data_IF_158802408914
#
_entry.id   IF_158802408914
#
_cell.length_a   1.000
_cell.length_b   1.000
_cell.length_c   1.000
_cell.angle_alpha   90.00
_cell.angle_beta   90.00
_cell.angle_gamma   90.00
#
_symmetry.space_group_name_H-M   'P 1'
#
loop_
_entity.id
_entity.type
_entity.pdbx_description
1 polymer ?
#
# COMPACT_ATOMS: atom_id res chain seq x y z
N UNK A 1 6.15 -15.60 -29.32
CA UNK A 1 6.94 -14.55 -28.69
C UNK A 1 6.61 -14.26 -27.09
N UNK A 2 8.02 -13.67 -27.08
CA UNK A 2 8.04 -13.47 -25.61
C UNK A 2 8.25 -12.21 -25.07
N UNK A 3 7.08 -11.81 -24.04
CA UNK A 3 7.62 -10.26 -23.94
C UNK A 3 8.52 -9.97 -23.23
N UNK A 4 8.78 -8.39 -23.02
CA UNK A 4 10.12 -8.34 -22.59
C UNK A 4 9.92 -7.05 -22.12
N UNK A 5 10.69 -6.52 -20.90
CA UNK A 5 10.63 -5.36 -20.65
C UNK A 5 11.97 -4.81 -19.84
N UNK A 6 13.08 -3.95 -20.57
CA UNK A 6 13.44 -3.50 -20.02
C UNK A 6 13.82 -2.11 -19.46
N UNK A 7 14.81 -1.47 -18.10
CA UNK A 7 14.87 -0.54 -16.98
C UNK A 7 15.82 0.07 -17.50
N UNK A 8 16.21 1.32 -17.96
CA UNK A 8 17.16 2.02 -18.04
C UNK A 8 17.40 3.50 -16.98
N UNK A 9 18.06 3.76 -16.47
CA UNK A 9 18.64 5.04 -15.90
C UNK A 9 19.08 4.84 -14.97
N UNK A 10 19.56 6.01 -13.79
CA UNK A 10 20.04 5.95 -12.41
C UNK A 10 19.32 5.66 -11.49
N UNK A 11 19.79 4.35 -11.11
CA UNK A 11 18.72 3.88 -9.72
C UNK A 11 17.99 5.18 -8.90
N UNK A 12 18.14 5.87 -8.56
CA UNK A 12 17.67 7.09 -7.57
C UNK A 12 16.54 8.09 -8.52
N UNK A 13 16.32 7.57 -9.99
CA UNK A 13 15.74 8.32 -10.71
C UNK A 13 15.01 7.40 -11.90
N UNK A 14 14.53 5.72 -11.06
CA UNK A 14 14.34 4.61 -11.35
C UNK A 14 13.22 3.98 -10.52
N UNK A 15 13.07 4.54 -9.36
CA UNK A 15 13.11 3.91 -8.17
C UNK A 15 11.16 4.05 -9.06
N UNK A 16 10.28 4.62 -9.37
CA UNK A 16 8.97 4.67 -9.42
C UNK A 16 8.52 3.50 -10.24
N UNK A 17 9.61 3.22 -11.51
CA UNK A 17 9.46 2.04 -12.30
C UNK A 17 10.02 0.79 -11.99
N UNK A 18 10.93 0.75 -10.67
CA UNK A 18 11.29 -0.38 -10.22
C UNK A 18 9.89 -1.08 -9.17
N UNK A 19 9.76 0.17 -8.93
CA UNK A 19 8.83 -0.30 -7.47
C UNK A 19 7.27 -0.87 -8.31
N UNK A 20 6.67 -0.06 -9.34
CA UNK A 20 5.32 -0.81 -9.85
C UNK A 20 5.77 -1.81 -10.42
N UNK A 21 6.88 -1.78 -11.36
CA UNK A 21 7.15 -3.56 -11.96
C UNK A 21 7.01 -4.76 -11.12
N UNK A 22 8.13 -4.04 -9.68
CA UNK A 22 7.73 -5.15 -8.55
C UNK A 22 6.13 -5.56 -8.12
N UNK A 23 5.51 -4.50 -7.78
CA UNK A 23 4.04 -4.31 -7.08
C UNK A 23 3.23 -4.83 -8.32
N UNK A 24 3.25 -4.99 -9.20
CA UNK A 24 2.72 -5.48 -10.96
C UNK A 24 3.05 -6.87 -11.02
N UNK A 25 4.23 -7.53 -10.11
CA UNK A 25 4.61 -8.85 -10.65
C UNK A 25 5.07 -9.00 -12.32
N UNK A 26 5.63 -8.15 -12.94
CA UNK A 26 6.09 -7.98 -14.36
C UNK A 26 7.67 -8.37 -14.11
N UNK A 27 7.94 -9.38 -15.29
CA UNK A 27 9.21 -9.78 -15.58
C UNK A 27 9.73 -8.75 -16.22
N UNK A 28 10.86 -7.95 -15.36
CA UNK A 28 11.73 -7.35 -16.25
C UNK A 28 13.27 -7.22 -15.93
N UNK A 29 14.13 -6.61 -16.91
CA UNK A 29 15.66 -6.46 -16.47
C UNK A 29 15.69 -5.14 -16.75
N UNK A 30 16.40 -4.50 -15.39
CA UNK A 30 17.37 -3.31 -14.95
C UNK A 30 18.23 -3.77 -15.71
N UNK A 31 18.96 -2.53 -16.30
CA UNK A 31 20.35 -2.68 -16.93
C UNK A 31 21.15 -1.18 -16.70
N UNK A 32 20.93 -0.89 -15.98
CA UNK A 32 22.07 0.63 -15.17
C UNK A 32 21.91 1.82 -16.06
N UNK A 33 22.43 2.22 -16.19
CA UNK A 33 22.93 3.73 -17.21
C UNK A 33 22.33 3.26 -18.79
N UNK A 34 22.92 2.78 -19.38
CA UNK A 34 23.33 2.49 -20.63
C UNK A 34 21.97 2.41 -21.32
N UNK A 35 21.36 3.26 -21.57
CA UNK A 35 20.86 3.37 -23.05
C UNK A 35 21.44 4.73 -24.61
N UNK A 36 22.14 4.53 -24.51
CA UNK A 36 23.03 5.73 -24.98
C UNK A 36 22.01 7.40 -25.44
N UNK A 37 21.70 8.38 -25.23
CA UNK A 37 21.23 9.34 -25.14
C UNK A 37 19.37 9.77 -25.60
N UNK A 38 18.54 9.20 -25.12
CA UNK A 38 17.24 9.44 -25.08
C UNK A 38 16.20 10.07 -24.42
N UNK A 39 16.65 10.08 -22.77
CA UNK A 39 16.25 10.69 -21.34
C UNK A 39 16.79 10.43 -20.26
N UNK A 40 16.02 10.93 -19.00
CA UNK A 40 16.50 10.27 -17.75
C UNK A 40 16.37 8.66 -17.07
N UNK A 41 15.28 8.29 -17.92
CA UNK A 41 15.13 7.27 -17.80
C UNK A 41 14.28 6.14 -18.88
N UNK A 42 14.43 5.07 -19.58
CA UNK A 42 14.05 4.70 -20.41
C UNK A 42 13.84 3.44 -20.24
N UNK A 43 12.38 3.29 -20.86
CA UNK A 43 12.02 1.77 -20.50
C UNK A 43 11.62 0.99 -22.36
N UNK A 44 12.43 -0.09 -22.06
CA UNK A 44 11.71 -0.71 -22.94
C UNK A 44 11.12 -1.88 -23.17
N UNK A 45 9.93 -1.92 -23.88
CA UNK A 45 8.23 -2.84 -23.90
C UNK A 45 8.91 -3.41 -25.58
N UNK A 46 8.67 -4.91 -25.58
CA UNK A 46 8.72 -5.68 -26.54
C UNK A 46 8.41 -7.21 -26.80
N UNK A 47 8.43 -7.59 -28.17
CA UNK A 47 8.04 -9.12 -28.12
C UNK A 47 9.12 -9.75 -28.30
N UNK A 48 10.05 -9.40 -28.84
CA UNK A 48 11.99 -10.02 -29.53
C UNK A 48 12.70 -9.23 -28.37
N UNK A 49 13.72 -9.91 -27.85
CA UNK A 49 14.85 -8.86 -27.02
C UNK A 49 15.58 -8.77 -28.95
N UNK A 50 16.07 -7.04 -28.60
CA UNK A 50 16.79 -6.80 -29.65
C UNK A 50 18.09 -7.42 -29.81
N UNK A 51 18.70 -7.88 -30.90
CA UNK A 51 20.21 -8.25 -30.84
C UNK A 51 20.87 -6.94 -31.47
N UNK A 52 19.84 -6.10 -32.24
CA UNK A 52 20.69 -4.72 -32.02
C UNK A 52 19.69 -3.59 -32.16
N UNK A 53 20.47 -2.67 -30.92
CA UNK A 53 19.25 -1.36 -30.48
C UNK A 53 19.44 -0.62 -31.55
N UNK A 54 19.98 -0.35 -32.72
CA UNK A 54 19.92 1.02 -33.79
C UNK A 54 18.89 0.42 -34.58
N UNK A 55 17.95 -0.64 -34.40
CA UNK A 55 16.71 -0.22 -35.06
C UNK A 55 15.52 -0.04 -34.48
N UNK A 56 15.34 1.38 -34.33
CA UNK A 56 14.16 2.01 -33.19
C UNK A 56 12.68 1.91 -33.73
N UNK A 57 12.48 1.89 -35.28
CA UNK A 57 11.57 1.82 -35.57
C UNK A 57 10.76 0.30 -35.59
N UNK A 58 9.73 -0.28 -35.00
CA UNK A 58 9.22 -1.47 -35.31
C UNK A 58 7.90 -1.67 -34.28
N UNK A 59 6.95 -1.85 -34.76
CA UNK A 59 5.37 -2.64 -33.99
C UNK A 59 5.34 -3.13 -33.14
N UNK A 60 6.88 -4.11 -33.21
CA UNK A 60 7.01 -5.21 -32.06
C UNK A 60 7.80 -4.40 -30.79
N UNK A 61 7.82 -3.01 -30.97
CA UNK A 61 8.65 -2.49 -29.59
C UNK A 61 8.32 -0.77 -29.25
N UNK A 62 8.01 -0.47 -27.93
CA UNK A 62 7.80 0.86 -27.71
C UNK A 62 8.92 1.31 -26.81
N UNK A 63 9.00 2.43 -26.71
CA UNK A 63 10.10 3.08 -26.08
C UNK A 63 9.14 3.66 -24.86
N UNK A 64 9.72 3.96 -24.13
CA UNK A 64 9.04 5.11 -22.60
C UNK A 64 10.08 5.57 -22.31
N UNK A 65 9.76 6.82 -22.44
CA UNK A 65 11.04 8.15 -21.92
C UNK A 65 10.41 8.86 -20.57
N UNK A 66 10.97 9.22 -19.84
CA UNK A 66 11.24 10.61 -19.19
C UNK A 66 12.06 11.64 -19.09
N UNK A 67 11.65 12.73 -19.17
CA UNK A 67 12.89 13.89 -19.39
C UNK A 67 13.19 14.68 -18.48
N UNK A 68 14.45 14.77 -18.17
CA UNK A 68 15.09 15.12 -17.27
C UNK A 68 14.61 17.18 -17.47
N UNK A 69 13.72 17.71 -18.24
CA UNK A 69 13.72 18.84 -18.58
C UNK A 69 12.50 19.35 -18.14
N UNK A 70 12.49 19.99 -17.04
CA UNK A 70 11.96 21.26 -16.52
C UNK A 70 11.44 22.31 -17.38
N UNK A 71 10.58 22.64 -17.86
CA UNK A 71 10.63 23.50 -19.03
C UNK A 71 10.87 25.07 -18.22
N UNK A 72 11.78 25.93 -18.81
CA UNK A 72 12.21 26.72 -17.87
C UNK A 72 11.07 27.97 -18.31
N UNK A 73 9.73 27.35 -18.06
CA UNK A 73 8.74 28.25 -18.06
C UNK A 73 7.62 27.74 -16.74
N UNK A 74 8.03 26.95 -15.72
CA UNK A 74 7.45 26.53 -14.68
C UNK A 74 7.82 27.29 -13.53
N UNK A 75 8.58 28.30 -13.80
CA UNK A 75 9.47 29.32 -12.81
C UNK A 75 8.23 29.93 -11.67
N UNK A 76 7.05 30.04 -11.98
CA UNK A 76 5.68 30.97 -11.47
C UNK A 76 4.69 29.97 -11.01
N UNK A 77 4.30 28.75 -11.30
CA UNK A 77 3.07 28.19 -10.29
C UNK A 77 3.24 28.01 -9.09
N UNK A 78 2.65 28.59 -8.75
CA UNK A 78 2.45 27.99 -6.93
C UNK A 78 1.69 27.04 -6.92
N UNK A 79 2.80 25.88 -5.95
CA UNK A 79 2.18 25.12 -4.79
C UNK A 79 1.01 24.37 -5.39
N UNK A 80 1.83 22.77 -5.19
CA UNK A 80 0.86 21.35 -4.97
C UNK A 80 -0.60 20.64 -5.86
N UNK A 81 -0.42 21.57 -7.33
CA UNK A 81 -1.18 20.56 -7.99
C UNK A 81 -0.70 19.56 -8.85
N UNK A 82 -0.58 18.38 -8.60
CA UNK A 82 -0.08 17.60 -9.95
C UNK A 82 -0.47 18.26 -11.30
N UNK A 83 0.66 17.99 -11.74
CA UNK A 83 0.06 18.36 -13.18
C UNK A 83 -0.72 17.73 -13.79
N UNK A 84 -1.83 18.20 -15.17
CA UNK A 84 -2.11 17.23 -16.08
C UNK A 84 -1.25 16.69 -16.30
N UNK A 85 -0.94 15.82 -16.70
CA UNK A 85 0.27 15.50 -17.36
C UNK A 85 -0.18 14.81 -19.16
N UNK A 86 0.31 15.67 -20.04
CA UNK A 86 0.63 15.21 -21.33
C UNK A 86 1.64 14.21 -21.42
N UNK A 87 1.15 12.98 -21.96
CA UNK A 87 1.54 12.22 -22.64
C UNK A 87 1.87 11.89 -23.88
N UNK A 88 3.01 12.42 -24.26
CA UNK A 88 3.14 13.18 -26.00
C UNK A 88 4.08 11.25 -26.63
N UNK A 89 2.78 11.33 -27.60
CA UNK A 89 2.89 9.90 -28.30
C UNK A 89 3.30 10.57 -29.97
N UNK A 90 4.77 9.92 -30.43
CA UNK A 90 5.72 9.80 -31.12
C UNK A 90 6.03 8.53 -32.27
N UNK A 91 5.26 8.26 -33.05
CA UNK A 91 5.32 6.53 -33.76
C UNK A 91 5.52 5.66 -32.14
N UNK A 92 6.46 5.19 -31.47
CA UNK A 92 6.60 4.04 -30.89
C UNK A 92 7.03 4.54 -29.89
N UNK A 93 7.23 5.93 -29.40
CA UNK A 93 7.27 6.44 -28.29
C UNK A 93 6.57 7.33 -27.92
N UNK A 94 6.22 7.12 -26.38
CA UNK A 94 5.86 7.72 -25.48
C UNK A 94 6.47 8.31 -24.49
N UNK A 95 6.40 9.38 -24.68
CA UNK A 95 6.99 10.76 -24.01
C UNK A 95 6.64 11.34 -22.73
N UNK A 96 7.12 11.15 -21.39
CA UNK A 96 6.96 11.65 -20.27
C UNK A 96 7.80 13.16 -20.12
N UNK A 97 7.08 14.45 -19.67
CA UNK A 97 7.71 15.20 -19.78
C UNK A 97 8.73 15.67 -18.98
N UNK A 98 8.53 14.92 -17.83
CA UNK A 98 9.05 15.37 -16.32
C UNK A 98 9.43 13.98 -15.90
N UNK A 99 10.18 13.48 -15.00
CA UNK A 99 10.54 12.35 -14.29
C UNK A 99 9.67 12.34 -13.27
N UNK A 100 8.74 11.44 -13.15
CA UNK A 100 7.75 11.28 -12.44
C UNK A 100 8.17 10.03 -11.36
N UNK A 101 8.80 9.51 -11.91
CA UNK A 101 9.23 8.19 -11.01
C UNK A 101 10.32 8.49 -10.01
N UNK A 102 10.92 9.36 -9.95
CA UNK A 102 11.78 10.29 -8.64
C UNK A 102 10.90 11.04 -7.80
N UNK A 103 9.45 11.90 -8.58
CA UNK A 103 8.87 11.85 -7.55
C UNK A 103 8.15 10.99 -6.69
N UNK A 104 8.33 9.81 -6.86
CA UNK A 104 7.90 8.73 -5.90
C UNK A 104 8.39 9.02 -4.08
N UNK A 105 9.82 9.28 -4.47
CA UNK A 105 10.60 8.97 -3.00
C UNK A 105 10.15 10.39 -2.82
N UNK A 106 9.95 11.62 -3.15
CA UNK A 106 9.99 12.67 -2.63
C UNK A 106 8.36 13.45 -1.95
N UNK A 107 7.47 12.56 -2.52
CA UNK A 107 6.10 13.13 -2.26
C UNK A 107 5.43 11.84 -1.76
N UNK A 108 5.20 11.71 -0.43
CA UNK A 108 4.41 10.52 0.18
C UNK A 108 2.77 10.35 -0.01
N UNK A 109 2.24 11.53 -0.06
CA UNK A 109 1.03 12.18 -0.27
C UNK A 109 0.45 11.51 -1.70
N UNK A 110 1.33 12.05 -2.80
CA UNK A 110 0.67 12.29 -4.35
C UNK A 110 1.11 10.48 -4.97
N UNK A 111 1.87 9.86 -4.04
CA UNK A 111 2.55 8.45 -4.47
C UNK A 111 1.49 7.85 -4.91
N UNK A 112 0.10 7.09 -4.87
CA UNK A 112 -0.98 6.67 -5.29
C UNK A 112 -1.00 7.09 -6.79
N UNK A 113 -1.43 7.84 -6.72
CA UNK A 113 -1.64 8.78 -8.12
C UNK A 113 -0.27 8.77 -9.17
N UNK A 114 0.78 8.63 -8.47
CA UNK A 114 2.00 8.67 -9.63
C UNK A 114 2.08 6.89 -9.88
N UNK A 115 2.41 5.90 -9.29
CA UNK A 115 1.89 5.05 -9.56
C UNK A 115 0.85 4.43 -10.63
N UNK A 116 -0.51 5.42 -10.47
CA UNK A 116 -1.18 5.43 -11.73
C UNK A 116 -0.89 5.95 -12.88
N UNK A 117 -0.13 6.81 -13.72
CA UNK A 117 0.36 7.69 -14.20
C UNK A 117 1.08 6.83 -14.69
N UNK A 118 2.12 6.08 -14.09
CA UNK A 118 3.34 4.87 -14.72
C UNK A 118 2.28 3.86 -15.17
N UNK A 119 1.31 3.08 -14.13
CA UNK A 119 0.87 2.16 -14.78
C UNK A 119 -0.12 2.15 -16.23
N UNK A 120 -0.77 3.69 -16.34
CA UNK A 120 -1.79 3.70 -17.57
C UNK A 120 -0.46 4.12 -18.63
N UNK A 121 0.33 4.42 -18.57
CA UNK A 121 1.48 4.72 -19.34
C UNK A 121 1.74 3.31 -19.61
N UNK A 122 2.20 2.33 -18.97
CA UNK A 122 2.53 0.85 -19.09
C UNK A 122 1.42 0.12 -19.90
N UNK A 123 0.55 0.51 -20.02
CA UNK A 123 -0.99 -0.22 -20.41
C UNK A 123 -0.95 0.45 -21.90
N UNK A 124 -0.68 1.23 -22.22
CA UNK A 124 -0.48 2.17 -23.28
C UNK A 124 0.45 1.69 -23.83
N UNK A 125 2.01 1.26 -23.42
CA UNK A 125 2.76 0.89 -24.47
C UNK A 125 2.38 -0.96 -24.91
N UNK A 126 1.73 -1.43 -23.83
CA UNK A 126 1.53 -2.41 -24.51
C UNK A 126 0.12 -2.87 -25.50
N UNK A 127 -0.45 -2.35 -25.53
CA UNK A 127 -1.48 -1.59 -26.37
C UNK A 127 -1.30 -1.38 -27.97
N UNK A 128 -0.15 -0.62 -27.69
CA UNK A 128 0.44 -0.34 -28.99
C UNK A 128 1.05 -1.49 -29.94
N UNK A 129 1.73 -2.05 -29.10
CA UNK A 129 2.65 -3.63 -29.48
C UNK A 129 1.54 -4.69 -29.80
N UNK A 130 0.09 -4.63 -29.45
CA UNK A 130 -0.92 -4.83 -29.71
C UNK A 130 -0.88 -6.65 -28.79
N UNK A 131 -1.02 -6.33 -27.65
CA UNK A 131 -0.09 -7.37 -26.70
C UNK A 131 -1.53 -6.41 -25.46
N UNK A 132 -1.46 -7.82 -24.67
CA UNK A 132 -2.65 -7.52 -23.72
C UNK A 132 -1.69 -7.10 -21.83
N UNK A 133 -1.79 -6.25 -21.16
CA UNK A 133 -1.30 -5.88 -20.30
C UNK A 133 -1.93 -6.84 -19.20
N UNK A 134 -1.01 -7.82 -18.47
CA UNK A 134 -1.13 -8.75 -17.58
C UNK A 134 -0.14 -8.81 -16.26
N UNK A 135 -0.87 -8.65 -15.39
CA UNK A 135 -0.15 -8.86 -13.85
C UNK A 135 -0.92 -9.76 -12.92
N UNK A 136 -0.68 -10.46 -11.81
CA UNK A 136 -0.67 -10.85 -10.55
C UNK A 136 -2.27 -10.04 -10.06
N UNK A 137 -2.80 -10.59 -9.83
CA UNK A 137 -4.10 -9.68 -9.34
C UNK A 137 -3.26 -9.50 -7.53
N UNK A 138 -4.36 -8.42 -7.47
CA UNK A 138 -3.40 -7.77 -5.96
C UNK A 138 -4.00 -8.75 -4.81
N UNK A 139 -5.36 -9.02 -4.99
CA UNK A 139 -6.45 -9.46 -3.55
C UNK A 139 -6.27 -11.43 -3.39
N UNK A 140 -6.78 -12.13 -2.70
CA UNK A 140 -6.32 -13.53 -2.64
C UNK A 140 -7.65 -13.84 -3.10
N UNK A 141 -8.52 -13.41 -3.34
CA UNK A 141 -9.99 -13.98 -4.24
C UNK A 141 -10.37 -12.65 -5.38
N UNK A 142 -11.63 -13.56 -5.79
CA UNK A 142 -11.65 -12.47 -7.19
C UNK A 142 -12.67 -11.10 -7.02
N UNK A 143 -12.56 -10.36 -6.10
CA UNK A 143 -13.08 -9.14 -5.72
C UNK A 143 -12.05 -8.04 -5.90
N UNK A 144 -13.01 -6.85 -6.59
CA UNK A 144 -12.67 -5.88 -6.81
C UNK A 144 -11.61 -5.14 -5.88
N UNK A 145 -11.88 -5.11 -4.34
CA UNK A 145 -11.03 -4.48 -3.46
C UNK A 145 -11.31 -5.09 -2.30
N UNK A 146 -10.26 -5.07 -0.87
CA UNK A 146 -10.68 -5.86 0.69
C UNK A 146 -10.96 -4.22 1.20
N UNK A 147 -11.35 -4.65 2.80
CA UNK A 147 -11.77 -3.74 3.55
C UNK A 147 -10.87 -4.32 4.85
N UNK A 148 -9.85 -3.07 4.89
CA UNK A 148 -8.53 -3.50 6.13
C UNK A 148 -9.38 -2.28 7.25
N UNK A 149 -9.66 -2.62 8.41
CA UNK A 149 -9.64 -1.95 9.81
C UNK A 149 -9.18 -1.98 10.74
N UNK A 150 -8.24 -0.96 10.75
CA UNK A 150 -7.08 -0.42 11.96
C UNK A 150 -7.30 0.58 12.67
N UNK A 151 -6.93 -0.21 14.15
CA UNK A 151 -7.40 0.88 15.17
C UNK A 151 -5.89 1.00 16.03
N UNK A 152 -6.07 2.52 15.95
CA UNK A 152 -4.49 2.70 17.31
C UNK A 152 -4.81 2.63 18.25
N UNK A 153 -4.24 2.21 19.47
CA UNK A 153 -4.59 2.23 20.78
C UNK A 153 -3.51 2.63 21.74
N UNK A 154 -3.69 3.90 21.79
CA UNK A 154 -2.71 4.56 22.26
C UNK A 154 -2.44 4.18 24.22
N UNK A 155 -4.17 4.11 24.27
CA UNK A 155 -4.03 3.93 25.45
C UNK A 155 -4.99 2.79 25.80
N UNK A 156 -5.82 2.12 27.04
CA UNK A 156 -6.82 0.97 26.84
C UNK A 156 -7.99 2.42 27.34
N UNK A 157 -9.04 2.69 27.07
CA UNK A 157 -10.25 2.94 26.99
C UNK A 157 -11.26 2.09 27.31
N UNK A 158 -11.36 1.32 28.19
CA UNK A 158 -12.62 0.10 28.10
C UNK A 158 -13.56 0.43 27.72
N UNK A 159 -14.48 1.14 28.23
CA UNK A 159 -15.70 1.64 27.75
C UNK A 159 -15.26 2.04 26.14
N UNK A 160 -14.84 2.50 26.02
CA UNK A 160 -14.59 3.19 24.33
C UNK A 160 -14.28 1.86 23.67
N UNK A 161 -13.55 1.08 23.89
CA UNK A 161 -13.10 -0.53 23.21
C UNK A 161 -14.04 -1.54 23.30
N UNK A 162 -14.96 -1.57 23.87
CA UNK A 162 -16.24 -2.26 24.14
C UNK A 162 -17.07 -1.56 23.40
N UNK A 163 -17.37 -0.74 22.67
CA UNK A 163 -18.13 0.17 22.15
C UNK A 163 -18.08 -0.31 20.95
N UNK A 164 -16.83 0.12 20.43
CA UNK A 164 -16.07 -0.58 19.31
C UNK A 164 -16.46 -2.24 18.87
N UNK A 165 -16.08 -2.64 19.97
CA UNK A 165 -15.71 -4.17 19.73
C UNK A 165 -17.69 -4.83 19.74
N UNK A 166 -18.37 -3.99 20.17
CA UNK A 166 -20.04 -4.18 19.71
C UNK A 166 -20.55 -3.90 18.51
N UNK A 167 -19.93 -3.07 17.75
CA UNK A 167 -20.64 -2.49 16.37
C UNK A 167 -19.87 -3.12 15.13
N UNK A 168 -18.15 -3.80 16.05
CA UNK A 168 -17.72 -4.88 14.84
C UNK A 168 -18.21 -6.53 15.12
N UNK A 169 -18.43 -6.49 16.21
CA UNK A 169 -18.89 -7.96 16.45
C UNK A 169 -20.36 -7.94 15.25
N UNK A 170 -21.44 -7.00 15.61
CA UNK A 170 -22.53 -7.02 14.72
C UNK A 170 -22.10 -6.80 13.22
N UNK A 171 -21.55 -6.32 12.38
CA UNK A 171 -21.32 -6.65 11.27
C UNK A 171 -20.29 -7.56 10.78
N UNK A 172 -18.84 -8.68 12.04
CA UNK A 172 -18.45 -9.84 11.84
C UNK A 172 -17.44 -9.05 10.82
N UNK A 173 -16.72 -7.94 11.41
CA UNK A 173 -15.65 -7.10 11.33
C UNK A 173 -14.51 -7.73 12.11
N UNK A 174 -13.64 -8.15 11.17
CA UNK A 174 -12.22 -8.27 12.15
C UNK A 174 -11.32 -6.73 12.13
N UNK A 175 -10.77 -6.51 13.01
CA UNK A 175 -9.59 -5.23 12.59
C UNK A 175 -7.92 -5.50 13.53
N UNK A 176 -7.00 -4.87 12.80
CA UNK A 176 -5.71 -4.37 13.71
C UNK A 176 -5.81 -4.00 14.50
N UNK A 177 -5.68 -3.83 16.17
CA UNK A 177 -5.58 -3.25 17.19
C UNK A 177 -3.79 -2.91 17.33
N UNK A 178 -3.52 -2.18 16.94
CA UNK A 178 -2.05 -1.25 17.37
C UNK A 178 -1.93 -1.15 18.68
N UNK A 179 -1.57 -1.85 19.33
CA UNK A 179 -1.17 -1.64 20.78
C UNK A 179 0.01 -0.87 21.78
N UNK A 180 -0.18 0.48 22.09
CA UNK A 180 1.06 0.91 22.62
C UNK A 180 0.54 0.03 24.25
N UNK A 181 1.46 -0.16 24.74
CA UNK A 181 1.46 -1.02 26.09
C UNK A 181 1.21 0.20 27.50
N UNK A 182 2.73 1.13 27.07
CA UNK A 182 3.10 1.38 28.56
C UNK A 182 1.74 2.61 28.85
N UNK A 183 0.67 3.42 27.69
CA UNK A 183 -0.31 4.10 28.39
C UNK A 183 0.35 5.55 28.55
N UNK A 184 1.56 5.84 28.30
CA UNK A 184 1.91 7.44 28.53
C UNK A 184 1.02 8.46 28.67
N UNK A 185 0.26 8.08 27.66
CA UNK A 185 -1.05 9.24 27.41
C UNK A 185 -1.94 9.17 27.91
N UNK A 186 -1.72 8.39 29.12
CA UNK A 186 -2.94 8.41 29.94
C UNK A 186 -2.40 9.51 30.99
N UNK A 187 -1.14 9.52 31.43
CA UNK A 187 -0.66 9.84 32.61
C UNK A 187 0.12 11.60 32.29
N UNK A 188 0.90 11.48 31.01
CA UNK A 188 1.93 12.74 30.87
C UNK A 188 1.25 13.79 31.06
N UNK A 189 2.09 14.85 32.16
CA UNK A 189 1.37 16.39 31.96
C UNK A 189 1.17 17.17 30.85
N UNK A 190 2.28 16.51 29.61
CA UNK A 190 2.03 17.67 28.49
C UNK A 190 0.75 16.93 27.34
N UNK A 191 1.21 15.63 27.25
CA UNK A 191 0.40 14.55 25.96
C UNK A 191 -0.56 14.16 26.88
N UNK A 192 -0.94 13.84 28.22
CA UNK A 192 -1.57 12.91 28.78
C UNK A 192 -3.48 13.34 28.88
N UNK A 193 -4.27 12.21 27.83
CA UNK A 193 -5.59 12.68 27.69
C UNK A 193 -6.52 12.06 28.78
N UNK A 194 -5.99 11.77 30.10
CA UNK A 194 -6.89 11.14 31.27
C UNK A 194 -5.87 11.81 32.25
N UNK A 195 -4.88 12.35 32.27
CA UNK A 195 -4.39 13.12 33.78
C UNK A 195 -3.96 12.31 34.61
N UNK A 196 -4.08 10.61 34.63
CA UNK A 196 -4.13 9.83 35.14
C UNK A 196 -2.59 10.50 36.28
N UNK A 197 -2.33 9.54 37.77
CA UNK A 197 -0.87 9.41 38.63
C UNK A 197 -0.37 8.73 37.69
N UNK A 198 -0.48 7.33 37.28
CA UNK A 198 0.44 6.55 36.66
C UNK A 198 -0.40 5.73 35.70
N UNK A 199 0.44 5.20 34.33
CA UNK A 199 -0.29 4.55 33.45
C UNK A 199 -0.98 2.98 33.93
N UNK A 200 -2.24 2.82 33.63
CA UNK A 200 -3.42 1.64 34.10
C UNK A 200 -3.63 0.71 32.35
N UNK A 201 -2.96 1.15 31.42
CA UNK A 201 -3.28 0.39 30.72
C UNK A 201 -2.61 -1.22 30.72
N UNK A 202 -1.49 -1.73 31.17
CA UNK A 202 -1.41 -2.95 31.10
C UNK A 202 -2.54 -3.79 32.11
N UNK A 203 -3.24 -2.71 33.46
CA UNK A 203 -4.24 -3.51 34.23
C UNK A 203 -5.14 -3.23 34.05
N UNK A 204 -5.30 -2.89 32.42
CA UNK A 204 -6.96 -2.73 31.84
C UNK A 204 -6.42 -4.02 30.59
N UNK A 205 -5.98 -5.00 30.86
CA UNK A 205 -6.18 -6.72 29.61
C UNK A 205 -7.66 -7.15 29.54
N UNK A 206 -8.07 -6.76 30.37
CA UNK A 206 -9.45 -7.39 30.26
C UNK A 206 -10.03 -6.91 28.92
N UNK A 207 -9.91 -6.20 28.73
CA UNK A 207 -10.80 -4.83 27.21
C UNK A 207 -9.51 -5.69 25.75
N UNK A 208 -8.00 -5.63 26.01
CA UNK A 208 -7.90 -6.58 25.26
C UNK A 208 -7.83 -7.95 24.74
N UNK A 209 -8.36 -8.73 25.76
CA UNK A 209 -8.71 -10.02 25.81
C UNK A 209 -9.90 -10.15 25.18
N UNK A 210 -10.98 -9.19 25.47
CA UNK A 210 -12.07 -8.97 24.22
C UNK A 210 -12.08 -8.82 22.60
N UNK A 211 -10.42 -8.17 22.79
CA UNK A 211 -10.48 -8.12 21.36
C UNK A 211 -9.75 -9.31 20.56
N UNK A 212 -9.22 -10.02 21.55
CA UNK A 212 -8.33 -11.51 20.34
C UNK A 212 -9.74 -12.49 20.45
N UNK A 213 -10.60 -12.66 21.07
CA UNK A 213 -11.77 -13.10 21.36
C UNK A 213 -12.89 -13.31 19.63
N UNK A 214 -12.18 -12.44 18.87
CA UNK A 214 -13.10 -11.99 17.71
C UNK A 214 -12.27 -11.98 16.36
N UNK A 215 -11.15 -13.04 16.68
CA UNK A 215 -10.43 -13.32 15.21
C UNK A 215 -9.64 -11.86 14.77
N UNK A 216 -9.60 -11.12 15.88
CA UNK A 216 -8.73 -9.26 15.53
C UNK A 216 -7.25 -9.93 15.44
N UNK A 217 -6.45 -8.96 14.65
CA UNK A 217 -5.15 -9.24 15.23
C UNK A 217 -5.03 -7.73 16.28
N UNK A 218 -3.77 -8.24 17.08
CA UNK A 218 -3.57 -7.58 18.05
C UNK A 218 -1.51 -7.39 17.12
N UNK A 219 -1.11 -5.78 16.99
CA UNK A 219 0.07 -5.51 16.48
C UNK A 219 0.73 -4.42 17.51
N UNK A 220 1.82 -4.14 17.14
CA UNK A 220 3.16 -3.36 18.07
C UNK A 220 3.07 -2.23 17.79
N UNK A 221 2.24 -1.48 18.92
CA UNK A 221 2.68 0.29 18.65
C UNK A 221 3.77 0.96 19.51
N UNK A 222 4.79 0.64 19.41
CA UNK A 222 6.03 0.67 20.70
C UNK A 222 5.05 0.62 22.05
N UNK A 223 6.28 0.82 23.17
CA UNK A 223 5.80 0.48 24.32
C UNK A 223 5.81 1.78 24.90
N UNK A 224 7.03 2.66 24.22
CA UNK A 224 6.46 4.11 25.07
C UNK A 224 5.69 4.40 23.23
N UNK A 225 4.42 5.18 23.15
CA UNK A 225 3.94 5.87 22.25
C UNK A 225 4.96 7.08 21.51
N UNK A 226 6.25 6.87 21.17
CA UNK A 226 7.13 7.67 20.34
C UNK A 226 8.23 7.01 19.35
N UNK A 227 8.56 8.00 18.59
CA UNK A 227 9.48 7.35 17.07
C UNK A 227 10.77 8.53 17.64
N UNK A 228 12.17 7.21 18.14
CA UNK A 228 13.18 7.96 18.58
C UNK A 228 13.99 8.31 17.45
N UNK A 229 15.00 9.00 17.24
CA UNK A 229 15.86 9.40 16.60
C UNK A 229 17.50 7.88 15.89
N UNK A 230 17.05 7.49 16.72
CA UNK A 230 18.64 6.56 16.83
C UNK A 230 18.12 5.29 16.65
N UNK A 231 18.61 3.72 16.16
CA UNK A 231 18.31 2.76 16.00
C UNK A 231 18.19 1.71 17.55
N UNK A 232 18.98 1.97 17.76
CA UNK A 232 18.98 1.36 19.88
C UNK A 232 17.99 1.41 20.25
N UNK A 233 17.05 2.46 20.79
CA UNK A 233 16.26 3.44 21.51
C UNK A 233 14.55 2.39 20.39
N UNK A 234 14.87 3.10 19.34
CA UNK A 234 13.67 2.35 18.60
C UNK A 234 13.06 0.97 18.71
N UNK A 235 14.46 -0.16 18.63
CA UNK A 235 14.78 -1.38 18.47
C UNK A 235 14.67 -1.77 19.69
N UNK A 236 14.69 -1.65 20.95
CA UNK A 236 14.52 -1.33 22.58
C UNK A 236 12.77 -1.20 22.41
N UNK A 237 12.13 -0.18 22.00
CA UNK A 237 10.92 0.18 22.04
C UNK A 237 9.99 -0.79 21.74
N UNK A 238 10.21 -1.01 20.06
CA UNK A 238 9.20 -2.27 19.69
C UNK A 238 9.62 -3.09 20.69
N UNK A 239 11.11 -4.22 20.67
CA UNK A 239 11.10 -5.59 21.47
C UNK A 239 10.59 -5.32 22.82
N UNK A 240 10.48 -4.45 23.42
CA UNK A 240 9.79 -4.00 24.77
C UNK A 240 7.92 -4.27 25.13
N UNK A 241 7.41 -3.47 23.75
CA UNK A 241 6.18 -3.73 23.50
C UNK A 241 5.42 -5.37 23.04
N UNK A 242 6.57 -5.93 21.99
CA UNK A 242 6.73 -7.53 21.59
C UNK A 242 6.99 -8.04 22.78
N UNK A 243 7.32 -7.91 24.29
CA UNK A 243 7.78 -8.50 25.34
C UNK A 243 6.27 -8.80 26.21
N UNK A 244 6.02 -7.42 26.39
CA UNK A 244 4.39 -7.05 27.15
C UNK A 244 3.30 -7.71 26.66
N UNK A 245 3.17 -7.80 24.92
CA UNK A 245 2.07 -8.47 24.57
C UNK A 245 2.15 -9.89 24.48
N UNK A 246 3.28 -10.25 24.50
CA UNK A 246 3.69 -11.86 24.46
C UNK A 246 3.06 -12.18 26.00
N UNK A 247 3.58 -11.88 27.41
CA UNK A 247 3.88 -11.82 27.96
C UNK A 247 1.81 -11.85 28.94
N UNK A 248 1.22 -10.78 28.38
CA UNK A 248 0.18 -10.45 29.02
C UNK A 248 -0.91 -10.59 28.19
N UNK A 249 -0.62 -11.38 27.05
CA UNK A 249 -1.59 -11.64 25.95
C UNK A 249 -1.54 -12.70 25.36
N UNK A 250 -0.62 -13.23 25.33
CA UNK A 250 0.61 -14.53 24.64
C UNK A 250 0.55 -14.31 23.08
N UNK A 251 0.38 -13.12 22.89
CA UNK A 251 0.28 -12.21 21.02
C UNK A 251 1.87 -12.42 20.56
N UNK A 252 2.12 -12.90 19.62
CA UNK A 252 3.32 -12.37 18.92
C UNK A 252 3.20 -11.67 18.15
N UNK A 253 3.32 -10.31 18.18
CA UNK A 253 3.13 -9.25 17.31
C UNK A 253 3.53 -9.06 15.75
N UNK A 254 3.03 -9.17 14.70
CA UNK A 254 3.77 -9.23 13.25
C UNK A 254 3.81 -7.48 12.72
N UNK A 255 2.85 -7.04 13.12
CA UNK A 255 3.53 -5.74 12.78
C UNK A 255 3.50 -4.89 13.34
N UNK A 256 3.96 -3.44 12.93
CA UNK A 256 4.15 -2.42 13.46
C UNK A 256 3.77 -0.90 12.90
N UNK A 257 2.67 -0.21 13.72
CA UNK A 257 2.41 1.08 13.56
C UNK A 257 3.44 1.98 14.12
N UNK A 258 3.84 3.41 13.50
CA UNK A 258 4.39 4.01 14.10
C UNK A 258 3.48 4.66 14.85
N UNK A 259 4.05 5.76 16.20
CA UNK A 259 3.31 7.22 17.02
C UNK A 259 2.98 7.93 15.91
N UNK A 260 2.12 8.44 16.01
CA UNK A 260 1.92 9.90 14.88
C UNK A 260 2.17 10.05 13.57
N UNK A 261 2.18 8.67 13.07
CA UNK A 261 2.85 8.01 11.49
C UNK A 261 4.24 8.71 11.52
N UNK A 262 4.93 9.02 12.16
CA UNK A 262 5.93 9.22 12.82
C UNK A 262 7.39 8.51 12.13
N UNK A 263 8.26 9.08 10.92
CA UNK A 263 8.71 7.94 10.18
C UNK A 263 10.71 8.05 10.31
N UNK A 264 11.24 7.40 10.55
CA UNK A 264 12.87 7.78 10.28
C UNK A 264 13.60 6.45 9.53
N UNK A 265 14.73 6.63 9.31
CA UNK A 265 15.67 5.75 8.48
C UNK A 265 15.80 4.64 9.74
N UNK A 266 16.23 5.32 11.06
CA UNK A 266 16.46 4.42 12.12
C UNK A 266 15.69 3.47 12.91
N UNK A 267 14.18 4.01 12.96
CA UNK A 267 13.02 3.18 12.88
C UNK A 267 12.86 2.15 11.83
N UNK A 268 13.14 2.13 10.27
CA UNK A 268 12.93 1.68 9.08
C UNK A 268 13.75 -0.19 9.73
N UNK A 269 14.98 0.60 10.02
CA UNK A 269 16.46 -0.43 10.61
C UNK A 269 15.51 -1.45 12.00
N UNK A 270 15.20 -0.42 12.70
CA UNK A 270 14.89 -0.68 14.12
C UNK A 270 13.66 -2.40 14.11
N UNK A 271 12.72 -2.02 12.95
CA UNK A 271 11.39 -2.88 12.39
C UNK A 271 11.90 -4.22 12.13
N UNK A 272 13.44 -3.74 11.37
CA UNK A 272 13.41 -5.06 10.09
C UNK A 272 14.53 -5.90 11.48
N UNK A 273 15.23 -5.24 12.21
CA UNK A 273 16.07 -5.67 13.34
C UNK A 273 15.50 -6.78 14.03
N UNK A 274 13.47 -6.34 14.54
CA UNK A 274 13.05 -7.02 15.38
C UNK A 274 12.15 -8.14 14.29
N UNK A 275 12.44 -8.36 13.26
CA UNK A 275 12.19 -9.25 12.23
C UNK A 275 10.06 -9.06 12.25
N UNK A 276 9.78 -7.94 12.13
CA UNK A 276 8.06 -7.38 12.17
C UNK A 276 7.70 -8.01 10.33
N UNK A 277 6.80 -8.51 10.14
CA UNK A 277 6.44 -8.94 8.67
C UNK A 277 6.20 -7.91 8.06
N UNK A 278 5.46 -7.00 8.57
CA UNK A 278 5.10 -5.58 7.63
C UNK A 278 5.01 -4.52 9.05
N UNK A 279 4.97 -3.26 8.36
CA UNK A 279 4.48 -2.55 8.99
C UNK A 279 3.31 -1.12 8.59
N UNK A 280 2.97 -0.06 8.90
CA UNK A 280 1.74 0.75 8.59
C UNK A 280 2.29 1.86 9.84
N UNK A 281 3.57 2.33 8.81
CA UNK A 281 3.82 3.89 9.03
C UNK A 281 4.01 5.18 8.73
N UNK A 282 2.40 5.09 7.40
CA UNK A 282 2.11 6.84 7.12
C UNK A 282 2.94 6.93 5.88
N UNK A 283 3.62 5.97 5.25
CA UNK A 283 4.51 6.60 4.13
C UNK A 283 4.09 6.63 2.93
N UNK A 284 2.57 6.67 2.58
CA UNK A 284 1.96 7.10 2.04
C UNK A 284 0.46 7.19 1.81
N UNK A 285 -0.66 8.20 1.65
CA UNK A 285 -1.89 8.27 1.50
C UNK A 285 -2.46 7.18 0.62
N UNK A 286 -2.72 6.08 1.53
CA UNK A 286 -3.41 4.99 1.06
C UNK A 286 -3.01 4.02 0.00
N UNK A 287 -3.26 3.12 -0.86
CA UNK A 287 -2.73 2.69 -2.30
C UNK A 287 -2.21 1.08 -1.71
N UNK A 288 -1.48 0.44 -2.84
CA UNK A 288 -1.33 -0.99 -2.78
C UNK A 288 0.08 -0.93 -2.13
N UNK A 289 0.09 -2.28 -1.20
CA UNK A 289 1.12 -2.63 -0.27
C UNK A 289 2.59 -2.61 -1.50
N UNK A 290 3.91 -1.83 -0.83
CA UNK A 290 4.88 -1.89 -1.41
C UNK A 290 6.06 -2.00 -0.58
N UNK A 291 7.38 -2.61 -0.77
CA UNK A 291 8.47 -2.32 -0.09
C UNK A 291 9.09 -1.21 0.05
N UNK A 292 9.30 0.09 0.57
CA UNK A 292 10.34 1.23 0.50
C UNK A 292 11.06 1.15 0.21
N UNK A 293 11.83 1.84 -0.52
CA UNK A 293 13.28 2.32 -1.23
C UNK A 293 13.87 2.92 0.31
N UNK A 294 14.59 2.88 0.40
CA UNK A 294 16.11 3.76 1.42
C UNK A 294 17.34 3.50 0.31
N UNK A 295 17.90 4.98 0.44
CA UNK A 295 19.08 5.11 0.27
C UNK A 295 19.18 3.96 -1.49
N UNK A 296 18.56 3.98 -2.22
CA UNK A 296 18.44 3.13 -3.52
C UNK A 296 18.32 1.39 -3.01
N UNK A 297 18.33 1.00 -2.04
CA UNK A 297 18.15 -0.10 -1.39
C UNK A 297 16.12 -0.50 -0.72
N UNK A 298 15.84 -1.18 -1.57
CA UNK A 298 14.64 -2.03 -1.04
C UNK A 298 14.76 -2.95 0.68
N UNK A 299 13.59 -2.50 1.24
CA UNK A 299 13.38 -2.93 2.45
C UNK A 299 13.06 -4.18 2.42
N UNK A 300 13.45 -4.73 3.82
CA UNK A 300 12.64 -6.04 4.31
C UNK A 300 11.28 -6.84 4.57
N UNK A 301 10.74 -4.99 5.39
CA UNK A 301 9.59 -4.70 5.94
C UNK A 301 8.21 -4.39 4.56
N UNK A 302 7.78 -5.26 4.58
CA UNK A 302 6.22 -4.68 3.45
C UNK A 302 5.56 -3.35 4.05
N UNK A 303 5.35 -2.30 3.59
CA UNK A 303 4.35 -1.26 4.05
C UNK A 303 3.07 -1.60 3.63
N UNK A 304 2.20 -1.09 4.49
CA UNK A 304 0.49 -1.09 4.85
C UNK A 304 0.38 0.14 4.06
N UNK A 305 -0.09 0.66 3.37
CA UNK A 305 -0.88 1.89 3.40
C UNK A 305 -1.69 1.82 3.73
N UNK A 306 -2.22 3.65 4.77
CA UNK A 306 -3.18 3.99 4.90
C UNK A 306 -3.58 5.37 4.79
N UNK A 307 -4.61 5.74 4.95
CA UNK A 307 -5.07 7.03 4.40
C UNK A 307 -4.81 8.20 5.76
N UNK A 308 -3.73 9.20 5.46
CA UNK A 308 -4.01 10.42 6.30
C UNK A 308 -4.77 11.17 7.21
N UNK A 309 -6.07 11.24 6.18
CA UNK A 309 -7.10 11.71 6.86
C UNK A 309 -8.09 10.77 7.88
N UNK A 310 -7.94 10.93 9.35
CA UNK A 310 -8.21 9.79 10.21
C UNK A 310 -9.27 10.89 11.70
N UNK A 311 -9.92 10.63 12.79
CA UNK A 311 -10.20 11.05 13.74
C UNK A 311 -9.01 11.44 14.79
N UNK A 312 -7.80 11.28 14.57
CA UNK A 312 -6.43 12.15 15.08
C UNK A 312 -6.10 13.13 14.14
N UNK A 313 -6.48 13.23 13.02
CA UNK A 313 -6.15 14.85 12.38
C UNK A 313 -6.94 16.05 12.74
N UNK A 314 -8.12 15.63 14.08
CA UNK A 314 -8.91 16.86 14.47
C UNK A 314 -9.22 16.67 16.04
N UNK A 315 -8.54 16.27 16.69
CA UNK A 315 -8.01 15.83 18.09
C UNK A 315 -7.89 17.20 18.95
N UNK A 316 -7.30 18.20 18.24
CA UNK A 316 -7.22 19.71 18.99
C UNK A 316 -8.26 20.50 18.74
N UNK A 317 -9.81 19.90 17.92
CA UNK A 317 -10.48 20.85 17.38
C UNK A 317 -11.78 20.43 17.56
N UNK A 318 -12.76 21.61 18.99
CA UNK A 318 -14.10 21.33 19.23
C UNK A 318 -14.49 21.09 18.08
N UNK A 319 -14.68 20.43 16.72
CA UNK A 319 -15.82 20.52 15.81
C UNK A 319 -16.74 19.43 16.15
N UNK A 320 -18.27 20.23 16.22
CA UNK A 320 -19.18 20.20 16.48
C UNK A 320 -19.18 18.89 15.29
N UNK A 321 -20.38 17.70 15.03
CA UNK A 321 -20.14 16.91 13.90
C UNK A 321 -18.87 16.70 13.25
N UNK A 322 -17.48 16.38 13.78
CA UNK A 322 -16.53 15.78 13.20
C UNK A 322 -16.95 14.14 12.47
N UNK A 323 -17.67 13.38 13.64
CA UNK A 323 -18.11 11.98 13.13
C UNK A 323 -18.55 11.87 11.64
N UNK A 324 -20.20 12.85 11.16
CA UNK A 324 -20.83 12.87 10.62
C UNK A 324 -19.42 13.31 9.19
N UNK A 325 -18.72 14.20 9.27
CA UNK A 325 -17.75 14.50 8.22
C UNK A 325 -16.72 13.68 7.90
N UNK A 326 -15.76 12.69 9.28
CA UNK A 326 -15.32 11.19 9.02
C UNK A 326 -16.41 10.19 7.81
N UNK A 327 -17.09 10.26 8.37
CA UNK A 327 -18.30 9.52 7.84
C UNK A 327 -18.50 9.79 6.32
N UNK A 328 -18.90 10.59 5.91
CA UNK A 328 -19.11 10.75 4.77
C UNK A 328 -17.40 11.10 3.78
N UNK A 329 -16.60 11.09 4.44
CA UNK A 329 -15.39 11.13 3.80
C UNK A 329 -14.99 9.87 3.35
N UNK A 330 -15.44 8.65 4.04
CA UNK A 330 -15.04 7.24 4.13
C UNK A 330 -16.20 6.43 3.23
N UNK A 331 -17.25 6.98 3.41
CA UNK A 331 -18.24 6.19 2.26
C UNK A 331 -17.95 7.00 0.64
N UNK A 332 -17.32 8.36 0.75
CA UNK A 332 -16.59 8.76 -0.66
C UNK A 332 -15.37 7.70 -0.80
N UNK A 333 -14.70 7.65 0.22
CA UNK A 333 -13.02 6.89 -0.32
C UNK A 333 -13.71 5.53 -0.40
N UNK A 334 -14.80 4.76 0.07
CA UNK A 334 -15.26 3.39 -0.44
C UNK A 334 -15.68 3.03 -1.47
N UNK A 335 -16.15 4.25 -2.40
CA UNK A 335 -16.98 4.62 -3.83
C UNK A 335 -15.34 4.57 -4.38
N UNK A 336 -14.35 5.48 -4.26
CA UNK A 336 -13.62 5.70 -5.16
C UNK A 336 -12.99 4.90 -5.30
N UNK A 337 -12.23 3.64 -4.14
CA UNK A 337 -11.19 2.64 -3.91
C UNK A 337 -11.94 1.31 -4.67
N UNK A 338 -13.21 1.67 -4.43
CA UNK A 338 -13.78 0.15 -5.52
C UNK A 338 -13.98 0.17 -6.66
N UNK A 339 -13.91 1.46 -6.81
CA UNK A 339 -13.72 2.07 -8.53
C UNK A 339 -12.29 1.54 -9.20
N UNK A 340 -11.24 2.29 -8.38
CA UNK A 340 -10.02 2.00 -8.70
C UNK A 340 -9.20 0.44 -8.46
N UNK A 341 -9.96 -0.15 -7.80
CA UNK A 341 -9.52 -1.62 -6.94
C UNK A 341 -8.38 -1.52 -6.03
N UNK A 342 -8.52 -0.20 -5.02
CA UNK A 342 -7.93 0.13 -4.21
C UNK A 342 -7.59 -0.40 -2.94
N UNK A 343 -7.26 -0.26 -2.12
CA UNK A 343 -7.63 -1.37 -0.70
C UNK A 343 -8.40 -0.29 0.10
N UNK A 344 -9.83 -0.63 0.54
CA UNK A 344 -9.76 0.71 1.78
C UNK A 344 -9.71 0.50 3.11
N UNK A 345 -9.01 1.27 3.55
CA UNK A 345 -7.79 0.80 4.49
C UNK A 345 -8.74 1.77 5.89
N UNK A 346 -8.99 1.69 6.82
CA UNK A 346 -9.51 2.80 8.18
C UNK A 346 -9.37 2.99 9.43
N UNK A 347 -8.75 3.94 9.48
CA UNK A 347 -8.04 4.07 10.56
C UNK A 347 -8.52 5.10 11.62
N UNK A 348 -8.62 4.60 13.26
CA UNK A 348 -9.15 5.15 14.11
C UNK A 348 -8.67 4.80 15.34
N UNK A 349 -8.95 6.12 16.12
CA UNK A 349 -8.42 5.77 17.83
C UNK A 349 -9.62 5.09 18.72
N UNK A 350 -9.88 4.49 19.96
CA UNK A 350 -10.63 3.86 20.25
C UNK A 350 -10.79 5.18 21.04
N UNK A 351 -10.25 5.32 21.80
CA UNK A 351 -10.31 6.49 22.49
C UNK A 351 -10.75 7.88 21.64
N UNK A 352 -10.63 8.20 20.42
CA UNK A 352 -11.89 9.06 20.08
C UNK A 352 -12.86 8.62 19.30
N UNK A 353 -12.81 7.74 18.17
CA UNK A 353 -14.22 7.12 18.07
C UNK A 353 -15.19 6.02 18.82
N UNK A 354 -14.45 5.59 19.76
CA UNK A 354 -15.07 4.49 20.64
C UNK A 354 -16.36 5.10 21.16
N UNK A 355 -16.47 6.66 21.52
CA UNK A 355 -17.39 7.82 21.73
C UNK A 355 -18.90 7.64 20.84
N UNK A 356 -18.57 7.74 19.66
CA UNK A 356 -19.56 7.44 18.90
C UNK A 356 -19.64 6.69 17.52
N UNK A 357 -19.25 5.24 18.07
CA UNK A 357 -19.09 4.11 17.49
C UNK A 357 -20.21 3.76 16.24
N UNK A 358 -21.01 3.53 17.17
CA UNK A 358 -22.58 3.85 16.89
C UNK A 358 -22.95 4.54 15.37
N UNK A 359 -22.55 5.64 15.72
CA UNK A 359 -23.27 7.06 14.82
C UNK A 359 -21.75 7.02 13.55
N UNK A 360 -20.80 6.44 14.09
CA UNK A 360 -19.71 6.66 12.55
C UNK A 360 -19.29 5.54 12.13
N UNK A 361 -19.89 4.48 12.70
CA UNK A 361 -19.09 3.04 11.81
C UNK A 361 -20.08 2.44 11.15
N UNK A 362 -21.30 2.10 11.69
CA UNK A 362 -22.63 1.84 11.79
C UNK A 362 -23.16 2.20 9.87
N UNK A 363 -23.22 2.51 9.01
CA UNK A 363 -23.39 3.33 7.69
C UNK A 363 -21.71 2.35 7.27
N UNK A 364 -20.98 2.94 7.51
CA UNK A 364 -19.61 2.45 6.98
C UNK A 364 -19.41 0.73 6.67
N UNK A 365 -19.81 -0.06 7.26
CA UNK A 365 -19.69 -1.22 7.47
C UNK A 365 -21.14 -2.15 7.06
N UNK A 366 -22.59 -1.11 7.05
CA UNK A 366 -23.34 -1.18 6.35
C UNK A 366 -23.06 -1.23 4.48
N UNK A 367 -22.27 -0.43 4.16
CA UNK A 367 -22.02 -0.23 3.11
C UNK A 367 -20.64 -1.35 2.14
N UNK A 368 -20.12 -1.59 3.43
CA UNK A 368 -18.96 -2.54 3.39
C UNK A 368 -19.51 -4.20 2.96
N UNK A 369 -20.87 -4.62 3.66
CA UNK A 369 -21.30 -5.52 3.56
C UNK A 369 -22.50 -5.41 2.38
N UNK A 370 -23.05 -4.07 2.83
CA UNK A 370 -24.11 -3.88 0.96
C UNK A 370 -23.10 -4.39 -0.40
N UNK A 371 -22.16 -3.99 -0.30
CA UNK A 371 -20.93 -4.33 -1.39
C UNK A 371 -20.61 -5.67 -1.60
N UNK A 372 -20.28 -6.66 -0.99
CA UNK A 372 -19.93 -7.38 -0.21
C UNK A 372 -18.32 -7.69 -0.30
N UNK A 373 -17.55 -6.24 -0.07
CA UNK A 373 -16.28 -6.14 0.40
C UNK A 373 -15.64 -7.15 1.50
N UNK A 374 -14.85 -8.28 0.87
CA UNK A 374 -14.31 -8.65 1.63
C UNK A 374 -13.47 -8.25 2.78
N UNK A 375 -13.12 -8.63 4.34
CA UNK A 375 -12.54 -8.10 5.63
C UNK A 375 -11.47 -9.01 5.50
N UNK A 376 -10.09 -8.31 6.14
CA UNK A 376 -9.12 -8.90 6.53
C UNK A 376 -8.36 -7.75 7.55
N UNK A 377 -7.58 -8.84 7.99
CA UNK A 377 -6.49 -8.23 9.04
C UNK A 377 -5.28 -7.77 8.56
N UNK A 378 -4.61 -6.67 8.85
CA UNK A 378 -3.36 -6.95 7.73
C UNK A 378 -2.54 -7.56 8.18
N UNK A 379 -2.16 -8.81 9.17
CA UNK A 379 -1.54 -9.45 9.01
C UNK A 379 -2.17 -11.10 8.02
N UNK A 380 -3.30 -11.00 8.15
CA UNK A 380 -4.16 -12.58 6.76
C UNK A 380 -3.68 -11.63 5.26
N UNK A 381 -3.71 -10.05 4.75
CA UNK A 381 -3.48 -9.67 3.80
C UNK A 381 -2.00 -9.12 3.45
N UNK A 382 -1.36 -9.32 4.68
CA UNK A 382 0.54 -9.42 4.21
C UNK A 382 0.63 -10.96 4.17
N UNK A 383 0.29 -11.79 4.73
CA UNK A 383 0.75 -13.09 4.50
C UNK A 383 0.02 -13.59 2.76
N UNK A 384 -0.97 -13.13 2.63
CA UNK A 384 -0.89 -13.18 1.25
C UNK A 384 -0.13 -12.38 0.27
N UNK A 385 -0.07 -11.10 0.76
CA UNK A 385 0.88 -10.44 -0.19
C UNK A 385 2.13 -10.84 -0.51
N UNK A 386 2.77 -11.69 0.75
CA UNK A 386 4.36 -12.29 0.87
C UNK A 386 4.18 -13.38 0.17
N UNK A 387 3.25 -14.22 -0.19
CA UNK A 387 2.74 -15.21 -1.03
C UNK A 387 2.74 -15.08 -2.39
N UNK A 388 2.42 -13.74 -2.42
CA UNK A 388 2.10 -13.50 -3.93
C UNK A 388 3.48 -12.86 -4.26
N UNK A 389 4.21 -12.31 -3.50
CA UNK A 389 5.20 -12.27 -4.11
C UNK A 389 6.55 -13.46 -4.72
N UNK A 390 6.04 -14.40 -3.91
CA UNK A 390 7.02 -15.58 -4.72
C UNK A 390 6.11 -16.20 -6.25
N UNK A 391 4.74 -15.76 -6.24
CA UNK A 391 4.35 -16.34 -7.56
C UNK A 391 5.05 -15.48 -9.11
N UNK A 392 5.40 -16.05 -10.19
CA UNK A 392 5.28 -16.06 -11.26
C UNK A 392 4.58 -16.62 -12.15
N UNK A 393 4.32 -15.09 -13.66
CA UNK A 393 3.65 -15.98 -14.66
C UNK A 393 4.80 -15.86 -15.84
N UNK A 394 4.32 -16.57 -16.96
CA UNK A 394 5.13 -17.07 -18.36
C UNK A 394 3.70 -16.74 -19.56
N UNK A 395 4.58 -15.70 -20.29
CA UNK A 395 3.08 -15.25 -21.00
C UNK A 395 3.81 -16.01 -22.74
N UNK A 396 3.22 -16.87 -23.50
CA UNK A 396 3.36 -16.89 -25.17
C UNK A 396 1.98 -16.34 -25.41
N UNK A 397 2.25 -16.00 -26.88
CA UNK A 397 1.56 -15.73 -27.93
C UNK A 397 1.51 -16.59 -28.92
N UNK A 398 0.59 -17.21 -29.56
CA UNK A 398 0.52 -17.88 -31.17
C UNK A 398 -0.63 -17.57 -31.54
N UNK A 399 -0.76 -16.92 -32.84
CA UNK A 399 -1.82 -16.21 -33.32
C UNK A 399 -2.23 -15.53 -32.65
N UNK A 400 -3.69 -15.57 -32.27
CA UNK A 400 -4.92 -14.88 -31.51
C UNK A 400 -4.81 -15.60 -30.13
N UNK A 401 -4.21 -16.92 -30.07
CA UNK A 401 -4.16 -17.64 -28.54
C UNK A 401 -2.72 -17.56 -27.76
N UNK A 402 -3.46 -16.21 -26.31
CA UNK A 402 -2.35 -16.32 -25.63
C UNK A 402 -2.48 -17.48 -24.60
N UNK A 403 -1.23 -17.98 -24.03
CA UNK A 403 -1.24 -18.84 -23.67
C UNK A 403 -0.37 -17.84 -22.00
N UNK A 404 -1.22 -18.05 -20.57
CA UNK A 404 -0.50 -17.76 -19.72
C UNK A 404 -0.23 -18.82 -18.10
N UNK A 405 0.78 -19.16 -17.85
CA UNK A 405 1.33 -20.17 -17.48
C UNK A 405 1.98 -19.37 -15.70
N UNK A 406 1.70 -20.07 -14.66
CA UNK A 406 2.12 -19.70 -13.84
C UNK A 406 3.04 -20.37 -13.04
N UNK A 407 4.08 -20.68 -11.91
CA UNK A 407 4.70 -21.55 -10.93
C UNK A 407 3.59 -22.27 -10.34
N UNK A 408 2.51 -21.72 -10.25
CA UNK A 408 1.58 -22.37 -9.14
C UNK A 408 0.57 -22.08 -9.54
N UNK A 409 -0.59 -22.99 -9.09
CA UNK A 409 -2.00 -23.42 -9.35
C UNK A 409 -2.90 -22.02 -8.68
N UNK A 410 -4.12 -21.66 -9.12
CA UNK A 410 -5.14 -21.17 -8.66
C UNK A 410 -4.21 -19.62 -8.27
N UNK A 411 -3.48 -19.48 -9.05
CA UNK A 411 -3.49 -17.70 -9.17
C UNK A 411 -4.29 -16.93 -9.92
N UNK A 412 -4.49 -15.66 -9.87
CA UNK A 412 -5.32 -14.72 -10.38
C UNK A 412 -4.75 -13.98 -10.64
N UNK A 413 -5.15 -13.47 -11.67
CA UNK A 413 -4.41 -12.61 -12.91
C UNK A 413 -5.49 -11.88 -13.46
N UNK A 414 -5.11 -10.38 -13.60
CA UNK A 414 -5.58 -9.14 -14.20
C UNK A 414 -5.66 -9.29 -15.56
N UNK A 415 -6.41 -9.23 -16.93
CA UNK A 415 -6.36 -8.98 -18.39
C UNK A 415 -6.54 -8.10 -18.94
N UNK A 416 -5.75 -6.92 -19.24
CA UNK A 416 -5.94 -5.58 -19.76
C UNK A 416 -6.16 -5.63 -21.34
N UNK A 417 -6.85 -6.09 -21.98
CA UNK A 417 -6.83 -5.80 -23.26
C UNK A 417 -8.47 -4.50 -23.94
N UNK A 418 -7.54 -3.97 -25.08
CA UNK A 418 -8.93 -3.32 -25.93
C UNK A 418 -9.90 -2.59 -24.65
N UNK A 419 -9.20 -1.94 -23.82
CA UNK A 419 -10.03 -1.15 -22.62
C UNK A 419 -10.67 -2.40 -21.81
N UNK A 420 -11.08 -3.79 -21.91
CA UNK A 420 -11.46 -4.61 -21.00
C UNK A 420 -10.24 -4.88 -20.28
N UNK A 421 -11.15 -5.27 -18.49
CA UNK A 421 -10.59 -5.68 -17.97
C UNK A 421 -11.08 -6.78 -17.17
N UNK A 422 -10.23 -8.18 -17.17
CA UNK A 422 -11.16 -9.58 -16.72
C UNK A 422 -9.63 -10.15 -15.51
N UNK A 423 -10.47 -10.76 -14.33
CA UNK A 423 -10.04 -11.51 -13.78
C UNK A 423 -10.00 -12.91 -13.92
N UNK A 424 -8.86 -13.37 -14.28
CA UNK A 424 -8.49 -15.04 -14.92
C UNK A 424 -7.82 -15.93 -13.43
N UNK A 425 -8.27 -17.21 -13.78
CA UNK A 425 -7.72 -18.08 -12.51
C UNK A 425 -7.02 -18.97 -13.22
N UNK A 426 -5.73 -19.37 -12.76
CA UNK A 426 -4.82 -20.55 -13.66
C UNK A 426 -5.12 -21.99 -12.77
N UNK A 427 -5.50 -22.89 -13.90
CA UNK A 427 -6.22 -24.10 -14.09
C UNK A 427 -5.31 -24.89 -12.67
N UNK A 428 -5.51 -26.12 -12.32
CA UNK A 428 -4.71 -26.91 -11.30
C UNK A 428 -3.35 -27.64 -12.59
N UNK A 429 -3.51 -27.29 -13.96
CA UNK A 429 -1.84 -27.42 -14.57
C UNK A 429 -1.02 -25.72 -14.35
N UNK A 430 -2.08 -24.81 -13.67
CA UNK A 430 -1.63 -23.61 -13.76
C UNK A 430 -1.18 -22.49 -15.42
N UNK A 431 -2.29 -22.92 -15.94
CA UNK A 431 -2.12 -22.98 -16.85
C UNK A 431 -4.07 -21.65 -16.98
N UNK A 432 -3.71 -20.64 -17.99
CA UNK A 432 -4.75 -20.44 -18.59
C UNK A 432 -4.71 -19.93 -20.28
N UNK A 433 -6.19 -19.88 -20.88
CA UNK A 433 -5.67 -19.42 -21.96
C UNK A 433 -6.48 -17.98 -22.49
N UNK A 434 -5.92 -17.19 -23.10
CA UNK A 434 -7.15 -15.99 -23.51
C UNK A 434 -7.28 -15.87 -24.97
N UNK A 435 -8.09 -15.61 -25.75
CA UNK A 435 -7.91 -15.00 -27.10
C UNK A 435 -8.05 -13.48 -27.48
N UNK A 436 -7.29 -13.12 -28.47
CA UNK A 436 -7.37 -11.69 -28.78
C UNK A 436 -8.21 -11.10 -29.80
#
# INVERSE_FOLDING_TARGET
>A
MKLYISLFGKKERVLGWLELFEQEKLSFKYKGEILKDFSSVNILVGLEFPTNIKNLKSDKKVFILESLYTSKTEKKSKVNKTPKLLIEQKGNFLIIPKNISSLLTKNRHDRSKILDILRNVLIRAFELIKFPYIHIWYYPQPCKTIFLFRQDVDYVDEKRVENLIDITSKFNIKGTYFVNISGEEEFDEKIGHLKLLKPTTPDRKGALFKLLDQSNEIANHGYWHWVFKDFKNNSQNIKKCSWYLYDLLNVRAKGFASPGAEWNRSLAKAIEQNKLLYSSNGLSDGGLPYYPYLNGQKTKTLEIPFYFFCDASFDQTNFQELHKVLRDYYLSLIGKNTNRSDPIAILGHPHLTGKFAKGFYLSIFQKIKKLGIPNFTIEEFTCWWKKREKLEIFCQKSGNKLTIESNKSDVLLEVIYKRSRTILKTNKENKVVFYL
#
